data_IF_957050150740
#
_entry.id   IF_957050150740
#
_cell.length_a   1.000
_cell.length_b   1.000
_cell.length_c   1.000
_cell.angle_alpha   90.00
_cell.angle_beta   90.00
_cell.angle_gamma   90.00
#
_symmetry.space_group_name_H-M   'P 1'
#
loop_
_entity.id
_entity.type
_entity.pdbx_description
1 polymer ?
#
# COMPACT_ATOMS: atom_id res chain seq x y z
N UNK A 1 -25.91 10.84 17.99
CA UNK A 1 -26.61 12.37 18.34
C UNK A 1 -25.13 12.69 17.09
N UNK A 2 -25.63 12.84 16.17
CA UNK A 2 -24.56 13.73 15.09
C UNK A 2 -24.70 15.09 15.24
N UNK A 3 -23.15 15.49 14.99
CA UNK A 3 -23.14 16.84 15.35
C UNK A 3 -22.88 17.27 13.94
N UNK A 4 -23.74 18.51 13.52
CA UNK A 4 -22.88 19.13 11.82
C UNK A 4 -21.86 19.41 12.04
N UNK A 5 -20.91 19.14 11.16
CA UNK A 5 -19.39 19.04 10.76
C UNK A 5 -19.08 20.67 10.85
N UNK A 6 -17.93 21.01 11.54
CA UNK A 6 -18.09 22.30 11.41
C UNK A 6 -18.98 23.48 11.78
N UNK A 7 -19.65 22.67 12.93
CA UNK A 7 -20.87 23.68 14.24
C UNK A 7 -20.07 23.68 15.49
N UNK A 8 -20.04 24.98 15.65
CA UNK A 8 -19.88 25.53 16.76
C UNK A 8 -19.94 24.50 18.50
N UNK A 9 -21.07 23.40 18.38
CA UNK A 9 -21.17 22.30 18.81
C UNK A 9 -19.93 21.51 18.80
N UNK A 10 -19.65 20.78 17.29
CA UNK A 10 -18.36 19.88 16.80
C UNK A 10 -17.31 20.83 17.44
N UNK A 11 -16.87 21.93 17.57
CA UNK A 11 -15.56 22.98 17.95
C UNK A 11 -15.64 22.73 19.55
N UNK A 12 -16.48 23.10 20.35
CA UNK A 12 -16.83 23.19 21.90
C UNK A 12 -16.65 21.83 22.37
N UNK A 13 -17.33 20.26 21.47
CA UNK A 13 -16.85 19.03 21.78
C UNK A 13 -15.54 18.87 22.25
N UNK A 14 -14.68 19.21 21.03
CA UNK A 14 -13.22 18.99 20.55
C UNK A 14 -12.44 19.55 21.77
N UNK A 15 -12.58 21.08 21.72
CA UNK A 15 -12.09 22.02 22.94
C UNK A 15 -12.27 21.12 24.26
N UNK A 16 -13.54 20.49 24.74
CA UNK A 16 -13.65 20.03 25.87
C UNK A 16 -12.59 18.47 25.93
N UNK A 17 -13.10 17.25 24.99
CA UNK A 17 -12.19 16.46 24.80
C UNK A 17 -10.54 16.63 24.81
N UNK A 18 -10.20 17.39 24.30
CA UNK A 18 -8.50 17.81 23.88
C UNK A 18 -8.08 18.00 25.61
N UNK A 19 -8.83 18.63 26.78
CA UNK A 19 -8.59 18.77 27.78
C UNK A 19 -8.33 17.87 28.88
N UNK A 20 -9.45 16.61 28.48
CA UNK A 20 -9.20 15.27 29.26
C UNK A 20 -7.79 14.47 29.19
N UNK A 21 -7.59 13.87 30.38
CA UNK A 21 -6.45 12.86 30.04
C UNK A 21 -6.35 11.83 29.58
N UNK A 22 -5.34 11.37 28.89
CA UNK A 22 -4.76 10.24 28.12
C UNK A 22 -5.35 9.04 28.49
N UNK A 23 -5.68 8.61 29.88
CA UNK A 23 -6.18 7.39 29.82
C UNK A 23 -8.24 7.76 29.96
N UNK A 24 -8.76 8.59 29.55
CA UNK A 24 -9.91 9.00 28.87
C UNK A 24 -10.02 8.86 27.40
N UNK A 25 -9.45 9.78 27.25
CA UNK A 25 -9.25 9.92 25.77
C UNK A 25 -8.34 9.16 24.75
N UNK A 26 -8.43 8.60 23.92
CA UNK A 26 -7.36 8.36 22.45
C UNK A 26 -6.91 8.93 21.76
N UNK A 27 -6.08 9.05 21.12
CA UNK A 27 -5.25 9.92 20.05
C UNK A 27 -6.81 9.86 18.98
N UNK A 28 -7.24 8.76 18.49
CA UNK A 28 -8.00 8.25 17.80
C UNK A 28 -9.46 8.73 17.60
N UNK A 29 -10.20 8.74 19.25
CA UNK A 29 -10.92 9.66 19.67
C UNK A 29 -11.16 10.98 19.45
N UNK A 30 -9.83 11.57 19.90
CA UNK A 30 -9.65 13.04 19.23
C UNK A 30 -9.85 13.43 17.69
N UNK A 31 -8.57 12.39 17.06
CA UNK A 31 -8.84 12.59 15.95
C UNK A 31 -10.62 12.77 14.57
N UNK A 32 -11.35 11.86 15.32
CA UNK A 32 -12.94 11.63 14.78
C UNK A 32 -13.36 13.10 15.05
N UNK A 33 -13.26 13.93 16.98
CA UNK A 33 -13.94 14.58 16.92
C UNK A 33 -13.35 16.09 16.06
N UNK A 34 -11.75 15.78 15.49
CA UNK A 34 -11.02 17.33 15.29
C UNK A 34 -11.77 17.06 13.77
N UNK A 35 -11.92 15.97 12.93
CA UNK A 35 -12.26 15.92 11.32
C UNK A 35 -13.91 16.47 11.99
N UNK A 36 -14.85 16.47 12.95
CA UNK A 36 -16.24 16.82 12.97
C UNK A 36 -15.72 18.72 13.01
N UNK A 37 -14.89 19.40 13.41
CA UNK A 37 -14.77 20.69 13.47
C UNK A 37 -14.99 21.78 11.89
N UNK A 38 -14.59 20.82 11.08
CA UNK A 38 -14.34 21.72 9.98
C UNK A 38 -12.93 22.72 9.54
N UNK A 39 -12.47 22.16 11.08
CA UNK A 39 -11.30 23.51 10.65
C UNK A 39 -10.20 23.39 9.79
N UNK A 40 -10.25 24.38 8.60
CA UNK A 40 -8.83 24.03 7.69
C UNK A 40 -7.25 24.08 8.67
N UNK A 41 -6.83 23.20 8.54
CA UNK A 41 -5.44 22.85 8.89
C UNK A 41 -4.48 23.54 8.07
N UNK A 42 -3.49 24.59 9.03
CA UNK A 42 -2.82 25.86 8.37
C UNK A 42 -1.75 24.77 7.89
N UNK A 43 -1.19 24.91 6.70
CA UNK A 43 0.24 24.02 6.63
C UNK A 43 1.38 24.94 7.32
N UNK A 44 1.09 26.01 7.24
CA UNK A 44 2.49 27.54 7.73
C UNK A 44 2.20 26.72 9.37
N UNK A 45 3.26 26.61 9.69
CA UNK A 45 3.66 26.22 11.33
C UNK A 45 3.11 25.20 12.09
N UNK A 46 2.29 24.06 11.25
CA UNK A 46 1.92 22.88 11.86
C UNK A 46 3.15 21.66 12.10
N UNK A 47 4.23 21.48 11.74
CA UNK A 47 4.89 21.24 12.37
C UNK A 47 6.13 21.57 13.09
N UNK A 48 5.83 23.13 13.56
CA UNK A 48 6.44 23.36 14.51
C UNK A 48 5.52 23.12 15.62
N UNK A 49 3.84 23.13 15.47
CA UNK A 49 3.22 22.90 16.31
C UNK A 49 3.25 21.22 16.62
N UNK A 50 3.20 20.18 15.90
CA UNK A 50 3.72 18.52 16.16
C UNK A 50 5.04 18.81 16.93
N UNK A 51 6.20 19.44 16.26
CA UNK A 51 7.06 19.12 16.98
C UNK A 51 6.91 20.22 18.70
N UNK A 52 6.42 20.70 18.81
CA UNK A 52 6.23 21.55 20.46
C UNK A 52 4.95 20.50 21.39
N UNK A 53 4.48 19.96 20.62
CA UNK A 53 3.08 18.89 21.20
C UNK A 53 4.14 17.48 21.74
N UNK A 54 5.50 16.93 21.24
CA UNK A 54 5.80 15.53 21.55
C UNK A 54 6.53 16.27 23.04
N UNK A 55 6.25 14.73 23.72
CA UNK A 55 6.45 14.70 25.26
C UNK A 55 5.64 15.70 26.08
N UNK A 56 4.74 17.08 25.40
CA UNK A 56 3.62 17.78 26.49
C UNK A 56 1.93 16.71 26.04
N UNK A 57 1.68 16.63 24.71
CA UNK A 57 0.52 16.05 24.64
C UNK A 57 1.08 14.72 23.47
N UNK A 58 1.68 13.91 23.68
CA UNK A 58 1.44 12.85 22.59
C UNK A 58 0.39 12.62 21.53
N UNK A 59 -0.64 12.46 22.02
CA UNK A 59 -2.11 12.00 21.68
C UNK A 59 -2.21 13.22 20.47
N UNK A 60 -2.35 14.38 21.14
CA UNK A 60 -2.53 16.03 20.13
C UNK A 60 -2.06 15.93 18.89
N UNK A 61 -0.09 15.55 19.75
CA UNK A 61 1.06 15.85 18.43
C UNK A 61 0.31 14.62 17.23
N UNK A 62 -0.06 13.09 18.06
CA UNK A 62 -0.87 12.36 16.79
C UNK A 62 -1.57 12.41 15.93
N UNK A 63 -2.32 13.22 16.75
CA UNK A 63 -3.76 13.89 15.82
C UNK A 63 -3.52 15.07 14.58
N UNK A 64 -2.37 16.01 15.56
CA UNK A 64 -1.51 17.07 14.40
C UNK A 64 -1.17 16.71 13.10
N UNK A 65 0.21 15.83 13.76
CA UNK A 65 0.00 14.64 12.55
C UNK A 65 -0.39 14.24 11.33
N UNK A 66 -1.49 13.59 12.01
CA UNK A 66 -2.11 12.85 10.71
C UNK A 66 -2.74 13.75 10.04
N UNK A 67 -3.26 14.88 10.67
CA UNK A 67 -3.68 16.04 9.95
C UNK A 67 -2.93 16.59 8.89
N UNK A 68 -1.93 16.70 9.11
CA UNK A 68 -0.92 17.54 8.29
C UNK A 68 0.19 16.39 7.14
N UNK A 69 -0.73 14.70 7.84
CA UNK A 69 -0.02 13.79 6.56
C UNK A 69 -0.86 14.01 5.63
N UNK A 70 -2.45 14.37 5.72
CA UNK A 70 -3.59 14.31 4.77
C UNK A 70 -2.88 15.27 3.59
N UNK A 71 -2.63 16.59 4.24
CA UNK A 71 -2.38 17.68 3.78
C UNK A 71 -1.17 17.42 2.37
N UNK A 72 -0.23 16.77 3.25
CA UNK A 72 0.71 16.30 2.41
C UNK A 72 0.68 15.40 1.05
N UNK A 73 -0.47 14.54 1.40
CA UNK A 73 -0.58 13.32 0.27
C UNK A 73 -1.06 14.21 -1.09
N UNK A 74 -1.30 15.60 -1.05
CA UNK A 74 -1.63 16.19 -2.58
C UNK A 74 -0.12 16.77 -2.91
N UNK A 75 1.00 16.14 -2.00
CA UNK A 75 2.09 16.40 -2.83
C UNK A 75 3.03 15.26 -3.41
N UNK A 76 4.15 15.72 -4.17
CA UNK A 76 4.60 14.60 -4.77
C UNK A 76 5.52 13.72 -4.04
N UNK A 77 5.66 12.44 -4.13
CA UNK A 77 6.04 11.59 -3.22
C UNK A 77 7.85 11.87 -2.59
N UNK A 78 8.22 12.68 -3.18
CA UNK A 78 9.37 13.50 -2.76
C UNK A 78 9.73 14.21 -1.63
N UNK A 79 8.24 15.50 -1.99
CA UNK A 79 8.15 16.32 -1.28
C UNK A 79 7.81 15.63 0.26
N UNK A 80 6.95 14.69 -0.03
CA UNK A 80 6.42 14.07 1.42
C UNK A 80 7.85 13.42 2.41
N UNK A 81 8.57 12.93 1.34
CA UNK A 81 9.65 11.87 2.06
C UNK A 81 10.27 13.49 2.95
N UNK A 82 10.62 14.46 2.33
CA UNK A 82 11.45 15.30 2.96
C UNK A 82 10.85 15.54 4.13
N UNK A 83 9.58 16.03 4.09
CA UNK A 83 8.56 16.57 5.43
C UNK A 83 8.65 15.24 6.57
N UNK A 84 8.73 14.04 5.77
CA UNK A 84 8.91 12.90 7.27
C UNK A 84 10.20 12.65 7.78
N UNK A 85 10.94 13.20 6.91
CA UNK A 85 12.73 12.93 7.45
C UNK A 85 12.71 14.02 8.79
N UNK A 86 12.22 15.27 8.56
CA UNK A 86 12.29 16.53 9.22
C UNK A 86 11.26 16.05 10.67
N UNK A 87 10.66 14.83 10.84
CA UNK A 87 9.76 14.36 11.88
C UNK A 87 10.79 13.66 12.81
N UNK A 88 10.29 13.59 14.08
CA UNK A 88 10.79 12.14 14.89
C UNK A 88 10.14 10.59 14.24
N UNK A 89 11.14 9.58 14.70
CA UNK A 89 10.56 8.54 13.95
C UNK A 89 9.29 8.16 14.45
N UNK A 90 9.14 8.28 15.47
CA UNK A 90 7.68 7.28 15.96
C UNK A 90 6.46 8.19 15.76
N UNK A 91 6.41 9.88 15.03
CA UNK A 91 5.42 9.88 13.90
C UNK A 91 5.96 9.77 13.08
N UNK A 92 7.14 9.65 12.27
CA UNK A 92 6.64 9.26 10.54
C UNK A 92 5.83 8.09 9.85
N UNK A 93 5.93 7.01 10.30
CA UNK A 93 5.03 5.68 9.96
C UNK A 93 3.27 6.48 9.97
N UNK A 94 3.21 7.25 11.06
CA UNK A 94 1.12 7.84 11.22
C UNK A 94 1.18 8.63 10.09
N UNK A 95 1.86 9.85 9.97
CA UNK A 95 1.91 10.66 8.75
C UNK A 95 1.89 9.97 7.53
N UNK A 96 3.07 9.42 7.33
CA UNK A 96 3.21 9.07 6.05
C UNK A 96 1.44 8.01 5.49
N UNK A 97 1.19 7.20 6.71
CA UNK A 97 -0.20 6.49 6.50
C UNK A 97 -1.41 7.54 6.50
N UNK A 98 -1.30 8.79 6.78
CA UNK A 98 -2.16 9.76 7.07
C UNK A 98 -1.94 10.40 5.02
N UNK A 99 -0.63 10.58 4.67
CA UNK A 99 -0.39 10.93 3.57
C UNK A 99 -0.80 10.15 2.52
N UNK A 100 -1.00 8.95 2.43
CA UNK A 100 -1.66 7.65 1.76
C UNK A 100 -2.96 7.78 1.71
N UNK A 101 -3.80 7.78 2.81
CA UNK A 101 -5.12 7.88 2.57
C UNK A 101 -5.72 9.09 2.29
N UNK A 102 -4.81 10.25 2.30
CA UNK A 102 -4.86 11.87 1.60
C UNK A 102 -4.94 11.96 0.37
N UNK A 103 -4.23 10.85 -0.43
CA UNK A 103 -3.44 11.18 -1.07
C UNK A 103 -4.51 10.97 -2.45
N UNK A 104 -3.56 12.16 -3.65
CA UNK A 104 -4.67 11.91 -4.83
C UNK A 104 -3.92 10.09 -5.88
N UNK A 105 -4.54 10.04 -6.52
CA UNK A 105 -4.61 8.33 -7.49
C UNK A 105 -2.98 8.51 -7.85
N UNK A 106 -2.53 9.77 -8.42
CA UNK A 106 -1.08 10.10 -9.04
C UNK A 106 0.01 9.91 -8.21
N UNK A 107 -0.41 10.42 -6.91
CA UNK A 107 0.70 10.24 -6.22
C UNK A 107 0.96 9.04 -5.15
N UNK A 108 -0.36 8.43 -5.05
CA UNK A 108 -0.77 7.36 -4.22
C UNK A 108 0.33 6.06 -4.18
N UNK A 109 0.69 5.55 -5.10
CA UNK A 109 1.82 4.66 -5.13
C UNK A 109 3.16 5.25 -4.79
N UNK A 110 3.84 5.99 -5.23
CA UNK A 110 4.81 6.87 -4.67
C UNK A 110 4.91 6.95 -2.92
N UNK A 111 3.31 7.53 -2.74
CA UNK A 111 3.60 7.40 -1.15
C UNK A 111 3.54 6.36 -0.39
N UNK A 112 2.65 5.49 -1.33
CA UNK A 112 2.99 3.50 -0.34
C UNK A 112 4.75 3.30 -0.40
N UNK A 113 5.45 3.51 -1.73
CA UNK A 113 6.68 3.40 -0.93
C UNK A 113 7.03 3.54 -0.03
N UNK A 114 6.85 5.10 0.62
CA UNK A 114 7.21 5.47 1.60
C UNK A 114 6.77 4.58 2.91
N UNK A 115 5.69 4.03 2.61
CA UNK A 115 5.56 3.00 3.83
C UNK A 115 5.94 2.06 4.23
N UNK A 116 6.55 1.37 3.30
CA UNK A 116 7.73 0.24 3.05
C UNK A 116 8.91 0.92 3.44
N UNK A 117 9.37 2.19 3.06
CA UNK A 117 10.83 2.72 3.77
C UNK A 117 10.68 3.18 5.48
N UNK A 118 8.92 3.38 5.71
CA UNK A 118 9.16 3.65 7.47
C UNK A 118 8.54 2.60 7.69
N UNK A 119 8.94 1.26 7.42
CA UNK A 119 9.01 -0.08 7.59
C UNK A 119 6.82 -0.31 8.48
N UNK A 120 6.20 0.44 7.66
CA UNK A 120 5.08 0.25 8.14
C UNK A 120 3.98 -0.92 7.64
N UNK A 121 4.76 -2.10 7.70
CA UNK A 121 4.23 -3.26 7.32
C UNK A 121 2.55 -3.45 7.46
N UNK A 122 2.32 -3.42 8.80
CA UNK A 122 0.81 -3.15 9.16
C UNK A 122 -0.27 -2.45 8.39
N UNK A 123 0.39 -1.36 8.09
CA UNK A 123 -0.75 -0.78 7.18
C UNK A 123 -0.47 -1.22 5.76
N UNK A 124 0.51 -1.52 5.20
CA UNK A 124 0.65 -2.37 3.61
C UNK A 124 -0.15 -3.56 3.38
N UNK A 125 -0.60 -4.07 4.88
CA UNK A 125 -2.03 -5.70 4.36
C UNK A 125 -3.48 -4.78 4.64
N UNK A 126 -3.30 -3.02 4.45
CA UNK A 126 -4.42 -3.10 4.16
C UNK A 126 -5.60 -2.99 3.27
N UNK A 127 -6.98 -2.68 3.46
CA UNK A 127 -7.71 -2.48 2.22
C UNK A 127 -7.66 -1.82 1.41
N UNK A 128 -7.17 -0.74 2.07
CA UNK A 128 -7.24 1.11 0.88
C UNK A 128 -5.78 0.60 -0.06
N UNK A 129 -5.00 -0.34 0.67
CA UNK A 129 -3.57 -0.52 -0.05
C UNK A 129 -4.38 -1.08 -1.61
N UNK A 130 -5.06 -2.39 -1.14
CA UNK A 130 -5.32 -3.52 -1.84
C UNK A 130 -5.77 -2.48 -3.17
N UNK A 131 -6.94 -1.96 -2.54
CA UNK A 131 -7.90 -0.80 -3.49
C UNK A 131 -6.97 0.17 -4.15
N UNK A 132 -6.26 0.46 -3.93
CA UNK A 132 -4.95 1.13 -4.63
C UNK A 132 -4.62 0.24 -5.82
N UNK A 133 -3.65 -0.81 -5.37
CA UNK A 133 -3.25 -1.55 -6.27
C UNK A 133 -3.97 -2.16 -7.77
N UNK A 134 -5.59 -2.57 -7.26
CA UNK A 134 -6.33 -2.65 -7.98
C UNK A 134 -6.86 -2.01 -9.32
N UNK A 135 -7.36 -0.13 -8.83
CA UNK A 135 -8.09 0.53 -9.04
C UNK A 135 -6.64 1.20 -9.80
N UNK A 136 -5.33 1.28 -9.53
CA UNK A 136 -4.69 1.94 -10.60
C UNK A 136 -3.75 0.82 -11.74
N UNK A 137 -4.21 -0.43 -11.20
CA UNK A 137 -3.99 -1.64 -12.60
C UNK A 137 -5.24 -1.20 -13.54
N UNK A 138 -6.47 -1.16 -13.14
CA UNK A 138 -7.56 -0.35 -14.24
C UNK A 138 -7.48 0.62 -14.93
N UNK A 139 -6.61 1.52 -14.21
CA UNK A 139 -6.27 2.71 -14.88
C UNK A 139 -5.19 2.97 -15.80
N UNK A 140 -5.34 1.70 -16.39
CA UNK A 140 -3.96 1.31 -17.36
C UNK A 140 -2.38 1.33 -17.14
N UNK A 141 -2.45 1.35 -15.58
CA UNK A 141 -0.76 1.54 -14.89
C UNK A 141 -0.55 -0.06 -14.26
N UNK A 142 -1.05 -0.86 -14.77
CA UNK A 142 -0.79 -2.46 -14.45
C UNK A 142 0.52 -2.42 -14.29
N UNK A 143 1.37 -2.52 -15.31
CA UNK A 143 2.79 -2.67 -15.27
C UNK A 143 3.23 -1.54 -14.42
N UNK A 144 3.57 -0.11 -14.19
CA UNK A 144 4.20 0.31 -13.31
C UNK A 144 3.93 -0.34 -11.63
N UNK A 145 2.27 -0.69 -11.90
CA UNK A 145 2.23 -1.50 -10.21
C UNK A 145 2.59 -2.81 -10.35
N UNK A 146 3.46 -3.49 -10.88
CA UNK A 146 3.88 -4.56 -11.47
C UNK A 146 5.67 -4.31 -11.01
N UNK A 147 5.81 -3.19 -11.80
CA UNK A 147 6.87 -2.85 -11.61
C UNK A 147 7.15 -2.43 -10.12
N UNK A 148 6.40 -1.76 -9.56
CA UNK A 148 6.94 -1.62 -7.87
C UNK A 148 6.67 -2.50 -7.10
N UNK A 149 6.05 -3.63 -7.20
CA UNK A 149 5.84 -4.66 -6.46
C UNK A 149 7.21 -5.47 -6.51
N UNK A 150 8.04 -5.61 -7.66
CA UNK A 150 9.61 -6.38 -7.73
C UNK A 150 10.54 -5.25 -7.25
N UNK A 151 10.15 -3.90 -6.54
CA UNK A 151 11.02 -3.62 -5.84
C UNK A 151 10.95 -3.38 -4.54
N UNK A 152 10.19 -4.54 -3.98
CA UNK A 152 9.47 -4.72 -2.65
C UNK A 152 10.58 -5.72 -1.97
N UNK A 153 10.80 -5.36 -0.84
CA UNK A 153 11.95 -6.31 -0.23
C UNK A 153 11.35 -7.59 0.41
N UNK A 154 11.59 -8.58 0.34
CA UNK A 154 11.06 -10.21 0.48
C UNK A 154 10.65 -10.33 1.71
N UNK A 155 9.57 -10.38 1.23
CA UNK A 155 8.83 -10.56 3.30
C UNK A 155 7.56 -11.09 2.89
N UNK A 156 7.11 -11.91 4.19
CA UNK A 156 5.59 -12.05 4.34
C UNK A 156 4.76 -11.21 3.77
N UNK A 157 4.58 -10.39 4.06
CA UNK A 157 3.78 -9.00 4.19
C UNK A 157 3.88 -8.46 2.87
N UNK A 158 4.46 -8.58 2.06
CA UNK A 158 4.90 -7.91 0.25
C UNK A 158 4.29 -9.26 -0.41
N UNK A 159 4.52 -10.42 0.04
CA UNK A 159 4.57 -12.02 -0.98
C UNK A 159 2.82 -11.28 -1.38
N UNK A 160 1.77 -11.30 -0.80
CA UNK A 160 0.81 -11.37 -0.93
C UNK A 160 0.45 -9.61 -1.86
N UNK A 161 0.73 -8.40 -1.57
CA UNK A 161 0.89 -7.33 -2.34
C UNK A 161 1.77 -7.76 -3.50
N UNK A 162 2.11 -8.61 -3.77
CA UNK A 162 3.76 -8.84 -5.14
C UNK A 162 2.30 -9.42 -5.66
N UNK A 163 1.68 -10.58 -5.30
CA UNK A 163 0.45 -11.46 -5.79
C UNK A 163 -0.57 -10.10 -6.53
N UNK A 164 -0.98 -9.28 -5.73
CA UNK A 164 -2.32 -8.72 -6.44
C UNK A 164 -1.34 -7.65 -6.92
N UNK A 165 -0.28 -7.10 -7.27
CA UNK A 165 -0.02 -6.00 -7.96
C UNK A 165 0.42 -6.48 -9.39
N UNK A 166 0.70 -7.93 -9.79
CA UNK A 166 1.14 -8.64 -10.77
C UNK A 166 -0.07 -8.77 -11.75
N UNK A 167 -1.22 -9.49 -11.01
CA UNK A 167 -1.94 -10.21 -11.67
C UNK A 167 -2.50 -9.54 -13.02
N UNK A 168 -3.12 -8.50 -12.81
CA UNK A 168 -3.50 -7.65 -13.62
C UNK A 168 -2.98 -7.68 -14.92
N UNK A 169 -1.52 -7.36 -14.81
CA UNK A 169 -0.19 -6.60 -16.10
C UNK A 169 -0.73 -8.38 -16.28
N UNK A 170 0.19 -9.48 -15.88
CA UNK A 170 -0.04 -11.11 -16.33
C UNK A 170 -0.81 -11.50 -16.96
N UNK A 171 -1.95 -11.08 -16.61
CA UNK A 171 -3.28 -11.84 -17.12
C UNK A 171 -3.68 -10.91 -18.47
N UNK A 172 -3.79 -9.83 -18.46
CA UNK A 172 -4.31 -8.77 -19.46
C UNK A 172 -3.35 -8.11 -20.40
N UNK A 173 -1.76 -8.74 -20.18
CA UNK A 173 -0.97 -8.54 -21.37
C UNK A 173 0.32 -9.57 -21.35
N UNK A 174 -0.18 -10.79 -21.88
CA UNK A 174 0.56 -11.85 -21.74
C UNK A 174 2.33 -12.07 -22.37
N UNK A 175 2.24 -11.17 -24.09
CA UNK A 175 3.40 -11.50 -24.89
C UNK A 175 4.28 -9.97 -23.98
N UNK A 176 3.13 -8.76 -23.88
CA UNK A 176 4.37 -7.68 -23.02
C UNK A 176 5.20 -7.93 -21.87
N UNK A 177 4.23 -8.95 -21.18
CA UNK A 177 4.59 -9.34 -19.85
C UNK A 177 5.72 -11.14 -19.55
N UNK A 178 5.85 -11.72 -20.97
CA UNK A 178 7.06 -12.45 -21.21
C UNK A 178 7.87 -11.56 -21.55
N UNK A 179 8.04 -10.61 -22.26
CA UNK A 179 9.21 -9.34 -22.47
C UNK A 179 9.53 -9.12 -20.73
N UNK A 180 8.96 -8.61 -20.23
CA UNK A 180 9.02 -7.94 -18.57
C UNK A 180 9.71 -8.99 -18.20
N UNK A 181 9.24 -10.18 -17.71
CA UNK A 181 9.83 -11.45 -17.08
C UNK A 181 11.20 -11.28 -17.43
N UNK A 182 11.22 -11.13 -18.89
CA UNK A 182 13.13 -11.16 -18.99
C UNK A 182 13.81 -10.46 -18.87
N UNK A 183 13.44 -8.93 -17.96
CA UNK A 183 14.23 -8.07 -17.65
C UNK A 183 14.17 -7.66 -16.21
N UNK A 184 13.59 -8.69 -15.55
CA UNK A 184 13.87 -8.96 -14.18
C UNK A 184 15.43 -9.94 -13.77
N UNK A 185 15.64 -9.27 -11.99
CA UNK A 185 16.99 -9.66 -12.22
C UNK A 185 16.70 -11.20 -11.45
N UNK A 186 17.20 -12.21 -11.42
CA UNK A 186 17.40 -13.30 -10.76
C UNK A 186 17.16 -13.27 -9.13
N UNK A 187 16.13 -13.81 -8.79
CA UNK A 187 15.74 -13.92 -7.62
C UNK A 187 14.24 -14.46 -7.21
N UNK A 188 13.66 -14.23 -6.08
CA UNK A 188 12.53 -14.39 -5.65
C UNK A 188 11.30 -13.84 -5.95
N UNK A 189 11.29 -12.71 -6.88
CA UNK A 189 10.50 -12.19 -7.34
C UNK A 189 10.37 -12.58 -8.86
N UNK A 190 11.54 -12.77 -9.39
CA UNK A 190 11.55 -12.86 -10.65
C UNK A 190 10.96 -14.67 -10.90
N UNK A 191 10.97 -15.50 -9.80
CA UNK A 191 10.84 -17.42 -9.79
C UNK A 191 9.19 -16.64 -9.56
N UNK A 192 8.93 -15.52 -8.80
CA UNK A 192 7.23 -15.56 -8.11
C UNK A 192 6.91 -15.20 -9.35
N UNK A 193 7.21 -14.37 -10.27
CA UNK A 193 6.57 -13.82 -11.13
C UNK A 193 6.25 -14.76 -12.48
N UNK A 194 7.40 -15.25 -12.78
CA UNK A 194 7.09 -16.99 -13.41
C UNK A 194 5.76 -17.20 -13.14
N UNK A 195 6.04 -17.98 -11.85
CA UNK A 195 5.09 -18.76 -11.20
C UNK A 195 3.32 -18.71 -11.57
N UNK A 196 3.26 -16.83 -11.25
CA UNK A 196 2.05 -16.33 -11.83
C UNK A 196 2.20 -16.39 -13.08
N UNK A 197 2.47 -15.98 -13.49
CA UNK A 197 2.51 -16.01 -15.22
C UNK A 197 2.22 -17.86 -15.85
N UNK A 198 2.88 -18.71 -15.20
CA UNK A 198 2.11 -19.75 -15.45
C UNK A 198 1.32 -20.00 -15.60
N UNK A 199 0.26 -19.21 -13.52
CA UNK A 199 -1.33 -19.35 -13.21
C UNK A 199 -2.27 -18.78 -14.59
N UNK A 200 -1.43 -17.75 -14.90
CA UNK A 200 -2.43 -16.85 -15.96
C UNK A 200 -2.67 -17.53 -16.70
N UNK A 201 -1.28 -17.81 -17.46
CA UNK A 201 -1.74 -18.74 -18.76
C UNK A 201 -2.79 -19.85 -19.05
N UNK A 202 -2.65 -20.64 -18.11
CA UNK A 202 -3.87 -21.53 -17.66
C UNK A 202 -4.87 -21.36 -17.55
N UNK A 203 -4.97 -20.21 -16.27
CA UNK A 203 -6.69 -19.78 -15.85
C UNK A 203 -7.36 -19.10 -16.56
N UNK A 204 -6.35 -18.08 -17.28
CA UNK A 204 -7.38 -16.84 -18.18
C UNK A 204 -7.12 -17.22 -19.42
N UNK A 205 -6.08 -18.05 -20.12
CA UNK A 205 -5.80 -18.21 -21.72
C UNK A 205 -5.79 -19.64 -22.17
N UNK A 206 -6.07 -20.77 -20.91
CA UNK A 206 -5.69 -22.16 -21.32
C UNK A 206 -4.81 -22.15 -22.30
N UNK A 207 -3.84 -21.41 -21.64
CA UNK A 207 -2.30 -22.12 -22.95
C UNK A 207 -1.56 -22.79 -21.87
N UNK A 208 -1.70 -23.75 -21.70
CA UNK A 208 -0.44 -25.18 -21.61
C UNK A 208 1.04 -24.68 -21.69
N UNK A 209 0.77 -24.38 -23.21
CA UNK A 209 2.61 -24.43 -22.99
C UNK A 209 3.09 -22.98 -22.70
N UNK A 210 2.68 -21.86 -23.39
CA UNK A 210 3.51 -20.53 -22.47
C UNK A 210 3.46 -21.10 -20.27
N UNK A 211 2.61 -21.32 -19.89
CA UNK A 211 2.73 -22.35 -18.50
C UNK A 211 3.56 -23.03 -18.44
N UNK A 212 4.58 -23.55 -19.37
CA UNK A 212 5.30 -24.39 -19.30
C UNK A 212 6.77 -24.06 -19.39
N UNK A 213 7.04 -23.41 -20.03
CA UNK A 213 7.83 -22.40 -20.33
C UNK A 213 7.84 -21.45 -19.86
N UNK A 214 6.87 -20.92 -18.44
CA UNK A 214 7.54 -20.14 -17.50
C UNK A 214 7.96 -20.86 -16.65
N UNK A 215 7.44 -21.83 -16.06
CA UNK A 215 7.84 -23.09 -15.10
C UNK A 215 9.30 -23.30 -15.06
N UNK A 216 9.73 -23.33 -16.43
CA UNK A 216 10.84 -23.45 -16.84
C UNK A 216 11.86 -22.85 -16.75
N UNK A 217 11.83 -21.44 -16.42
CA UNK A 217 12.23 -20.26 -15.75
C UNK A 217 12.75 -19.90 -14.66
N UNK A 218 12.14 -20.93 -13.84
CA UNK A 218 12.17 -20.84 -12.63
C UNK A 218 13.43 -21.13 -11.69
N UNK A 219 14.01 -20.59 -11.23
CA UNK A 219 15.74 -21.13 -10.77
C UNK A 219 15.79 -21.33 -9.31
N UNK A 220 14.98 -21.57 -8.27
CA UNK A 220 14.76 -21.85 -7.60
C UNK A 220 14.19 -23.52 -7.41
N UNK A 221 14.72 -24.17 -7.02
CA UNK A 221 14.47 -25.92 -7.53
C UNK A 221 13.06 -26.08 -6.74
N UNK A 222 13.20 -25.91 -5.07
CA UNK A 222 12.22 -25.90 -3.95
C UNK A 222 10.87 -24.96 -4.20
N UNK A 223 11.01 -23.86 -4.47
CA UNK A 223 9.90 -23.02 -5.43
C UNK A 223 8.96 -23.57 -6.58
N UNK A 224 9.91 -24.10 -7.41
CA UNK A 224 9.19 -24.34 -9.08
C UNK A 224 8.66 -25.56 -8.62
N UNK A 225 8.94 -26.52 -7.39
CA UNK A 225 8.27 -27.62 -7.11
C UNK A 225 6.97 -27.59 -6.64
N UNK A 226 6.66 -26.29 -5.77
CA UNK A 226 5.50 -26.64 -5.45
C UNK A 226 4.85 -25.52 -6.45
N UNK A 227 5.45 -24.55 -7.60
CA UNK A 227 4.59 -23.98 -8.55
C UNK A 227 3.74 -25.21 -9.91
N UNK A 228 4.90 -26.01 -9.50
CA UNK A 228 4.47 -27.12 -10.50
C UNK A 228 3.37 -28.10 -10.13
N UNK A 229 3.39 -28.34 -8.46
CA UNK A 229 2.25 -28.89 -8.16
C UNK A 229 0.83 -27.84 -8.48
N UNK A 230 0.81 -26.92 -8.38
CA UNK A 230 -0.27 -25.86 -9.27
C UNK A 230 -0.86 -26.41 -10.06
N UNK A 231 -0.15 -26.27 -11.12
CA UNK A 231 -0.33 -26.79 -12.68
C UNK A 231 -0.67 -27.96 -12.40
N UNK A 232 -0.43 -29.12 -11.84
CA UNK A 232 -1.01 -30.77 -11.68
C UNK A 232 -2.37 -30.11 -11.34
N UNK A 233 -2.46 -29.49 -10.01
CA UNK A 233 -4.07 -29.31 -9.17
C UNK A 233 -4.48 -28.51 -10.31
N UNK A 234 -4.71 -27.79 -11.40
CA UNK A 234 -5.41 -27.06 -12.29
C UNK A 234 -5.33 -28.55 -13.43
N UNK A 235 -4.64 -29.29 -14.07
CA UNK A 235 -4.75 -30.54 -15.25
C UNK A 235 -5.96 -31.65 -14.39
N UNK A 236 -5.87 -31.74 -12.94
CA UNK A 236 -6.60 -32.90 -12.67
C UNK A 236 -7.98 -31.97 -12.48
N UNK A 237 -8.31 -30.53 -12.27
CA UNK A 237 -9.42 -29.97 -12.12
C UNK A 237 -10.62 -29.49 -13.51
N UNK A 238 -9.50 -29.79 -14.28
CA UNK A 238 -10.01 -29.42 -15.36
C UNK A 238 -10.13 -30.56 -16.65
N UNK A 239 -9.86 -31.76 -16.07
CA UNK A 239 -9.36 -32.91 -17.27
C UNK A 239 -8.10 -33.28 -17.84
N UNK A 240 -7.40 -31.84 -18.33
CA UNK A 240 -6.35 -31.54 -19.44
C UNK A 240 -5.46 -32.85 -19.35
N UNK A 241 -5.01 -33.38 -20.60
CA UNK A 241 -4.47 -34.37 -20.53
C UNK A 241 -3.12 -33.56 -21.83
N UNK A 242 -1.98 -33.85 -21.30
CA UNK A 242 -0.54 -33.61 -22.59
C UNK A 242 -1.13 -34.39 -23.79
N UNK A 243 -1.45 -33.70 -24.78
CA UNK A 243 -0.99 -33.97 -26.20
C UNK A 243 0.13 -34.63 -26.59
#
# INVERSE_FOLDING_TARGET
>A
MDLDPGSESAKALYAAISKLPPEVISAEMLLDAAQRTGVEVDLQGIEQEVLGLIGKDDRMAKVRATQWGWKLGTMPAGEVEAQLLALPETLRKEVAWAAFTGSVPETRLGIATLLVDQMAWDKLESAEIVDLLEITSRQGKAKEVADWATDLPVRKETTELFHRSVDNYLRDNMDGAREWLATLPEGTWRDRAYAEYSQQALNAHNNSEASRWALDQIGDTTFKREAESWRSQWEKRTGWQAQ
#
